data_IF_932072493247
#
_entry.id   IF_932072493247
#
_cell.length_a   1.000
_cell.length_b   1.000
_cell.length_c   1.000
_cell.angle_alpha   90.00
_cell.angle_beta   90.00
_cell.angle_gamma   90.00
#
_symmetry.space_group_name_H-M   'P 1'
#
loop_
_entity.id
_entity.type
_entity.pdbx_description
1 polymer ?
#
# COMPACT_ATOMS: atom_id res chain seq x y z
N UNK A 1 7.49 12.16 10.84
CA UNK A 1 7.77 11.65 9.52
C UNK A 1 6.78 11.69 8.58
N UNK A 2 6.88 11.78 7.25
CA UNK A 2 5.74 11.39 6.47
C UNK A 2 5.86 9.60 6.20
N UNK A 3 5.06 9.68 6.31
CA UNK A 3 4.17 7.92 5.97
C UNK A 3 3.33 7.72 5.15
N UNK A 4 3.74 6.65 4.07
CA UNK A 4 3.66 6.16 3.37
C UNK A 4 2.93 4.81 3.58
N UNK A 5 1.15 4.10 3.13
CA UNK A 5 1.19 2.71 2.99
C UNK A 5 1.14 2.35 1.23
N UNK A 6 1.67 1.42 1.34
CA UNK A 6 1.65 0.96 -0.19
C UNK A 6 0.97 0.07 -0.85
N UNK A 7 -0.19 0.16 -1.17
CA UNK A 7 -1.21 -0.94 -1.41
C UNK A 7 -1.12 -1.74 -2.81
N UNK A 8 -0.94 -3.01 -2.44
CA UNK A 8 -0.30 -3.65 -4.12
C UNK A 8 -0.87 -5.10 -3.94
N UNK A 9 -1.03 -5.54 -4.86
CA UNK A 9 -1.28 -7.22 -4.82
C UNK A 9 -0.32 -8.27 -4.50
N UNK A 10 -0.52 -8.99 -3.80
CA UNK A 10 0.45 -10.40 -3.10
C UNK A 10 0.87 -10.59 -4.40
N UNK A 11 0.73 -10.40 -5.31
CA UNK A 11 1.41 -11.18 -6.92
C UNK A 11 2.69 -10.53 -6.84
N UNK A 12 2.54 -9.30 -6.18
CA UNK A 12 3.48 -8.51 -6.99
C UNK A 12 4.97 -8.85 -5.36
N UNK A 13 4.21 -9.24 -4.61
CA UNK A 13 5.48 -9.70 -3.52
C UNK A 13 6.53 -10.18 -3.64
N UNK A 14 7.92 -9.73 -3.12
CA UNK A 14 9.28 -9.88 -3.62
C UNK A 14 9.21 -10.30 -5.12
N UNK A 15 9.03 -9.31 -5.81
CA UNK A 15 9.21 -9.04 -7.16
C UNK A 15 10.32 -8.27 -7.60
N UNK A 16 10.46 -8.23 -8.66
CA UNK A 16 11.33 -7.02 -9.00
C UNK A 16 10.20 -5.88 -9.44
N UNK A 17 9.07 -5.94 -10.26
CA UNK A 17 8.02 -5.25 -10.04
C UNK A 17 8.11 -4.49 -8.87
N UNK A 18 7.69 -5.01 -7.62
CA UNK A 18 7.65 -4.29 -6.04
C UNK A 18 8.57 -3.80 -5.83
N UNK A 19 9.85 -4.29 -5.58
CA UNK A 19 11.32 -3.46 -5.78
C UNK A 19 11.13 -1.76 -6.33
N UNK A 20 10.91 -1.91 -7.80
CA UNK A 20 11.24 -0.90 -8.75
C UNK A 20 9.89 -0.18 -7.80
N UNK A 21 8.70 -0.42 -7.37
CA UNK A 21 8.15 0.40 -6.83
C UNK A 21 8.09 1.05 -5.53
N UNK A 22 9.05 0.26 -5.10
CA UNK A 22 9.54 0.74 -3.74
C UNK A 22 10.58 1.63 -3.94
N UNK A 23 11.40 1.61 -5.18
CA UNK A 23 12.35 2.77 -5.18
C UNK A 23 11.53 3.90 -5.97
N UNK A 24 10.60 4.24 -6.79
CA UNK A 24 10.14 4.80 -6.97
C UNK A 24 9.16 5.79 -5.99
N UNK A 25 8.68 5.70 -4.74
CA UNK A 25 8.34 6.22 -4.13
C UNK A 25 9.34 6.82 -2.94
N UNK A 26 10.49 6.42 -2.76
CA UNK A 26 11.39 6.58 -1.84
C UNK A 26 11.95 7.95 -3.20
N UNK A 27 12.13 7.63 -4.33
CA UNK A 27 12.29 8.86 -4.88
C UNK A 27 11.27 9.88 -4.97
N UNK A 28 10.22 9.95 -4.94
CA UNK A 28 9.07 10.83 -4.74
C UNK A 28 9.40 11.16 -3.47
N UNK A 29 9.20 10.54 -2.07
CA UNK A 29 9.52 11.29 -0.96
C UNK A 29 10.81 10.96 -0.25
N UNK A 30 11.64 11.67 -0.22
CA UNK A 30 12.80 11.07 0.12
C UNK A 30 13.43 10.96 1.81
N UNK A 31 13.04 9.99 2.26
CA UNK A 31 13.07 10.07 4.23
C UNK A 31 11.99 9.34 3.89
N UNK A 32 10.81 9.20 3.40
CA UNK A 32 9.70 8.95 4.01
C UNK A 32 9.53 7.20 4.59
N UNK A 33 8.92 6.99 5.15
CA UNK A 33 8.52 5.63 5.85
C UNK A 33 7.50 4.93 5.24
N UNK A 34 7.77 3.85 4.33
CA UNK A 34 7.08 3.22 3.67
C UNK A 34 6.70 1.65 4.59
N UNK A 35 5.08 1.85 4.90
CA UNK A 35 4.43 0.45 5.19
C UNK A 35 4.28 -0.62 3.95
N UNK A 36 5.18 -1.13 4.02
CA UNK A 36 4.84 -2.53 2.86
C UNK A 36 4.20 -3.60 3.11
N UNK A 37 2.90 -3.85 3.32
CA UNK A 37 2.25 -5.26 3.69
C UNK A 37 2.63 -5.91 3.59
N UNK A 38 3.64 -6.28 2.28
CA UNK A 38 4.70 -7.60 1.99
C UNK A 38 5.50 -8.39 3.14
N UNK A 39 5.71 -7.34 3.80
CA UNK A 39 7.17 -7.44 5.32
C UNK A 39 5.95 -7.48 6.40
N UNK A 40 5.03 -8.00 6.49
CA UNK A 40 3.89 -8.09 7.28
C UNK A 40 3.97 -10.22 7.66
N UNK A 41 3.63 -10.72 8.14
CA UNK A 41 3.27 -11.87 8.59
C UNK A 41 1.90 -12.40 7.74
N UNK A 42 1.58 -13.34 7.21
CA UNK A 42 0.15 -13.85 6.89
C UNK A 42 -0.26 -14.39 8.24
N UNK A 43 -1.90 -13.45 8.65
CA UNK A 43 -2.43 -13.95 9.07
C UNK A 43 -3.60 -14.10 8.75
N UNK A 44 -4.68 -14.89 9.68
CA UNK A 44 -6.36 -14.98 9.14
C UNK A 44 -6.99 -13.64 8.55
N UNK A 45 -7.75 -14.07 7.55
CA UNK A 45 -8.18 -13.16 6.40
C UNK A 45 -8.97 -12.05 7.63
N UNK A 46 -9.53 -12.52 8.35
CA UNK A 46 -10.62 -11.36 9.33
C UNK A 46 -9.51 -10.85 9.83
N UNK A 47 -8.69 -11.30 10.96
CA UNK A 47 -7.34 -10.44 11.44
C UNK A 47 -6.95 -9.60 11.08
N UNK A 48 -6.37 -9.93 9.47
CA UNK A 48 -5.40 -9.34 8.47
C UNK A 48 -5.76 -7.95 7.87
N UNK A 49 -7.21 -8.29 7.84
CA UNK A 49 -7.79 -6.88 7.43
C UNK A 49 -8.33 -5.89 8.57
N UNK A 50 -8.13 -6.00 9.71
CA UNK A 50 -8.14 -5.39 11.12
C UNK A 50 -6.78 -4.71 10.75
N UNK A 51 -5.78 -5.32 11.07
CA UNK A 51 -4.42 -5.26 11.43
C UNK A 51 -3.99 -4.15 10.12
N UNK A 52 -3.91 -4.63 8.94
CA UNK A 52 -4.08 -3.57 8.05
C UNK A 52 -4.22 -1.92 7.98
N UNK A 53 -5.66 -2.43 8.63
CA UNK A 53 -6.41 -1.35 8.16
C UNK A 53 -5.81 -0.25 9.74
N UNK A 54 -5.07 -0.61 10.83
CA UNK A 54 -4.68 -0.08 11.77
C UNK A 54 -3.28 0.46 11.54
N UNK A 55 -2.19 -0.34 10.69
CA UNK A 55 -1.43 -0.04 9.74
C UNK A 55 -1.22 1.38 8.88
N UNK A 56 -2.96 1.62 8.26
CA UNK A 56 -3.34 2.83 7.74
C UNK A 56 -3.47 3.72 8.06
N UNK A 57 -3.59 3.81 9.56
CA UNK A 57 -4.32 4.36 10.77
C UNK A 57 -3.09 5.30 10.51
N UNK A 58 -1.77 4.68 10.58
CA UNK A 58 -0.48 5.62 10.91
C UNK A 58 0.65 6.18 9.70
N UNK A 59 -0.68 5.87 8.63
CA UNK A 59 -0.47 6.71 7.43
C UNK A 59 -0.88 7.81 7.23
N UNK A 60 0.11 8.59 6.39
CA UNK A 60 -0.07 10.41 6.02
C UNK A 60 -0.95 10.37 4.28
N UNK A 61 -0.65 8.86 3.53
CA UNK A 61 -0.91 8.88 2.31
C UNK A 61 -1.18 7.22 2.13
N UNK A 62 -2.10 7.10 0.76
CA UNK A 62 -1.81 5.59 0.59
C UNK A 62 -1.59 5.95 -1.08
N UNK A 63 -0.62 5.00 -1.55
CA UNK A 63 -0.17 4.66 -3.03
C UNK A 63 -0.21 3.07 -3.30
N UNK A 64 -1.14 3.02 -4.52
CA UNK A 64 -1.37 1.52 -4.86
C UNK A 64 -1.16 1.72 -6.00
N UNK A 65 -0.75 0.26 -6.41
CA UNK A 65 -0.44 -0.31 -8.11
C UNK A 65 -1.50 -0.93 -8.51
N UNK A 66 -1.73 -1.15 -9.73
CA UNK A 66 -2.41 -2.12 -10.55
C UNK A 66 -1.59 -3.37 -10.88
N UNK A 67 -1.96 -4.42 -10.47
CA UNK A 67 -1.61 -5.94 -11.58
C UNK A 67 -2.46 -6.25 -12.74
N UNK A 68 -1.39 -5.86 -13.86
CA UNK A 68 -2.33 -6.57 -15.15
C UNK A 68 -3.96 -5.38 -15.24
N UNK A 69 -3.67 -4.22 -15.13
CA UNK A 69 -4.68 -2.79 -15.17
C UNK A 69 -5.69 -3.49 -14.30
N UNK A 70 -5.35 -4.24 -13.35
CA UNK A 70 -6.68 -4.42 -12.45
C UNK A 70 -5.79 -4.29 -11.08
N UNK A 71 -7.31 -3.85 -9.80
CA UNK A 71 -6.80 -3.79 -8.70
C UNK A 71 -7.88 -5.44 -7.80
N UNK A 72 -6.76 -6.08 -6.65
CA UNK A 72 -7.84 -7.07 -6.16
C UNK A 72 -8.50 -6.53 -4.99
N UNK A 73 -9.18 -7.57 -4.63
CA UNK A 73 -10.46 -7.44 -3.32
C UNK A 73 -9.34 -6.51 -2.49
N UNK A 74 -8.42 -7.39 -2.28
CA UNK A 74 -7.61 -6.56 -1.02
C UNK A 74 -7.25 -5.02 -0.86
N UNK A 75 -6.85 -4.71 -2.21
CA UNK A 75 -6.41 -3.57 -2.55
C UNK A 75 -7.40 -2.54 -2.34
N UNK A 76 -8.72 -3.29 -2.90
CA UNK A 76 -9.52 -2.28 -2.98
C UNK A 76 -10.53 -1.71 -1.76
N UNK A 77 -10.14 -2.92 -0.83
CA UNK A 77 -10.59 -2.40 0.66
C UNK A 77 -9.86 -1.47 1.16
N UNK A 78 -8.73 -1.68 0.89
CA UNK A 78 -7.41 -0.85 1.76
C UNK A 78 -7.28 0.77 1.12
N UNK A 79 -8.09 1.04 -0.21
CA UNK A 79 -7.64 1.98 -0.56
C UNK A 79 -9.58 2.57 -0.22
N UNK A 80 -10.12 1.90 -0.26
CA UNK A 80 -11.81 2.27 0.24
C UNK A 80 -11.54 2.95 1.86
N UNK A 81 -11.12 1.99 2.59
CA UNK A 81 -10.62 2.55 4.35
C UNK A 81 -9.68 3.95 4.09
N UNK A 82 -8.61 4.03 3.30
CA UNK A 82 -7.80 5.15 3.46
C UNK A 82 -8.81 6.50 3.54
N UNK A 83 -9.88 6.34 1.53
CA UNK A 83 -10.52 7.22 1.55
C UNK A 83 -11.55 7.66 2.85
N UNK A 84 -12.23 7.04 3.29
CA UNK A 84 -13.35 7.20 3.64
C UNK A 84 -13.35 6.69 5.27
N UNK A 85 -12.59 6.20 5.61
CA UNK A 85 -12.91 5.91 7.32
C UNK A 85 -11.52 6.82 7.54
N UNK A 86 -10.20 6.94 7.31
CA UNK A 86 -9.11 7.76 7.32
C UNK A 86 -8.91 9.24 6.60
N UNK A 87 -9.81 9.30 5.70
CA UNK A 87 -9.57 10.50 5.07
C UNK A 87 -8.58 10.98 4.85
N UNK A 88 -7.29 10.23 4.09
CA UNK A 88 -6.08 10.22 3.63
C UNK A 88 -6.22 10.48 2.30
N UNK A 89 -4.87 11.07 1.56
CA UNK A 89 -4.80 11.36 -0.22
C UNK A 89 -4.62 9.44 -0.36
N UNK A 90 -5.40 9.31 -1.91
CA UNK A 90 -4.68 7.80 -2.22
C UNK A 90 -4.59 8.37 -3.89
N UNK A 91 -3.13 7.44 -3.86
CA UNK A 91 -2.51 8.17 -5.12
C UNK A 91 -2.35 6.79 -6.01
N UNK A 92 -2.83 6.55 -7.12
CA UNK A 92 -1.77 6.02 -7.82
C UNK A 92 -0.41 5.90 -8.55
N UNK A 93 0.35 4.62 -8.43
CA UNK A 93 1.63 5.03 -8.65
C UNK A 93 1.45 4.75 -10.53
N UNK A 94 2.85 5.92 -10.98
CA UNK A 94 2.50 6.13 -11.81
C UNK A 94 3.95 6.18 -12.36
N UNK A 95 4.54 5.11 -13.02
CA UNK A 95 6.18 5.77 -13.17
C UNK A 95 6.59 5.06 -14.65
N UNK A 96 7.18 5.28 -15.21
CA UNK A 96 7.87 5.17 -16.53
C UNK A 96 8.91 4.35 -16.88
#
# INVERSE_FOLDING_TARGET
MFTVYYAHSMKKYFTAVELRELQYLRSMFPGCEIINPALHPELPRAVGIKYFHELINKCNALFFSEYLSTIDEDVFNEINYALHKKSIPVYLIRYN
#
